data_IF_953863195070
#
_entry.id   IF_953863195070
#
_cell.length_a   1.000
_cell.length_b   1.000
_cell.length_c   1.000
_cell.angle_alpha   90.00
_cell.angle_beta   90.00
_cell.angle_gamma   90.00
#
_symmetry.space_group_name_H-M   'P 1'
#
loop_
_entity.id
_entity.type
_entity.pdbx_description
1 polymer ?
#
# COMPACT_ATOMS: atom_id res chain seq x y z
N UNK A 1 13.50 68.13 33.42
CA UNK A 1 13.10 67.28 32.74
C UNK A 1 12.93 66.48 31.71
N UNK A 2 13.13 65.61 31.58
CA UNK A 2 13.01 64.73 29.82
C UNK A 2 12.11 63.74 29.59
N UNK A 3 12.47 63.52 28.15
CA UNK A 3 11.26 63.32 27.50
C UNK A 3 11.77 62.52 25.83
N UNK A 4 11.64 61.23 26.13
CA UNK A 4 13.02 61.27 24.72
C UNK A 4 11.99 60.74 23.37
N UNK A 5 12.40 60.81 22.40
CA UNK A 5 12.58 60.69 20.73
C UNK A 5 12.30 59.90 20.42
N UNK A 6 11.46 58.79 19.33
CA UNK A 6 10.71 57.53 19.26
C UNK A 6 11.83 57.11 18.47
N UNK A 7 12.76 56.24 19.12
CA UNK A 7 13.61 55.03 18.00
C UNK A 7 13.26 54.93 17.38
N UNK A 8 13.82 55.00 15.84
CA UNK A 8 13.53 54.25 14.39
C UNK A 8 13.95 53.03 14.35
N UNK A 9 12.91 51.88 14.81
CA UNK A 9 13.56 50.24 14.90
C UNK A 9 14.22 50.16 13.36
N UNK A 10 15.24 49.98 13.06
CA UNK A 10 15.78 49.28 11.83
C UNK A 10 15.56 47.81 11.76
N UNK A 11 14.12 47.78 10.60
CA UNK A 11 13.60 46.39 10.15
C UNK A 11 14.80 45.81 9.58
N UNK A 12 15.47 44.94 9.67
CA UNK A 12 16.56 44.13 8.62
C UNK A 12 15.97 43.64 7.53
N UNK A 13 15.72 44.12 6.23
CA UNK A 13 14.55 43.42 5.49
C UNK A 13 15.97 41.88 5.02
N UNK A 14 15.61 40.68 4.97
CA UNK A 14 16.77 40.21 4.65
C UNK A 14 16.89 40.11 3.14
N UNK A 15 18.37 40.02 3.41
CA UNK A 15 19.39 40.70 2.07
C UNK A 15 18.33 39.79 0.87
N UNK A 16 18.53 40.40 -0.66
CA UNK A 16 17.92 40.07 -1.55
C UNK A 16 18.69 38.61 -1.89
N UNK A 17 19.91 38.58 -1.95
CA UNK A 17 20.95 37.18 -2.21
C UNK A 17 20.82 35.81 -1.41
N UNK A 18 20.21 35.91 -0.18
CA UNK A 18 19.63 34.81 0.28
C UNK A 18 18.37 34.32 -0.08
N UNK A 19 17.48 35.19 -0.53
CA UNK A 19 16.18 35.09 -1.30
C UNK A 19 16.60 34.05 -2.26
N UNK A 20 17.82 34.24 -3.10
CA UNK A 20 18.05 33.95 -4.47
C UNK A 20 19.26 32.66 -4.41
N UNK A 21 19.22 32.55 -2.89
CA UNK A 21 20.42 31.35 -2.99
C UNK A 21 19.38 29.81 -2.52
N UNK A 22 18.29 30.31 -1.88
CA UNK A 22 16.94 29.46 -1.23
C UNK A 22 16.38 28.86 -2.38
N UNK A 23 16.02 29.77 -3.17
CA UNK A 23 15.45 29.70 -4.50
C UNK A 23 16.26 28.94 -5.38
N UNK A 24 17.92 29.04 -5.70
CA UNK A 24 18.46 28.14 -6.56
C UNK A 24 18.95 26.63 -6.01
N UNK A 25 18.85 26.44 -4.12
CA UNK A 25 18.84 24.94 -3.90
C UNK A 25 17.36 24.85 -3.92
N UNK A 26 16.29 25.30 -3.85
CA UNK A 26 15.01 24.51 -3.85
C UNK A 26 14.48 23.79 -5.59
N UNK A 27 15.35 24.78 -6.21
CA UNK A 27 15.58 24.56 -7.46
C UNK A 27 16.44 23.45 -8.34
N UNK A 28 17.16 22.69 -7.15
CA UNK A 28 18.40 21.81 -7.37
C UNK A 28 17.55 20.63 -6.81
N UNK A 29 16.79 20.36 -6.20
CA UNK A 29 16.25 19.02 -5.87
C UNK A 29 15.01 18.65 -6.38
N UNK A 30 15.24 18.28 -8.09
CA UNK A 30 14.52 17.92 -9.01
C UNK A 30 13.22 16.69 -8.60
N UNK A 31 12.61 16.64 -8.52
CA UNK A 31 10.82 15.87 -7.79
C UNK A 31 11.56 14.23 -8.13
N UNK A 32 11.86 14.03 -6.83
CA UNK A 32 12.23 12.09 -6.68
C UNK A 32 10.61 11.33 -7.21
N UNK A 33 10.86 11.22 -8.58
CA UNK A 33 9.42 10.66 -9.30
C UNK A 33 9.71 9.19 -9.10
N UNK A 34 9.04 8.59 -7.96
CA UNK A 34 8.98 6.86 -7.65
C UNK A 34 8.28 6.78 -8.72
N UNK A 35 8.49 5.26 -9.33
CA UNK A 35 7.74 4.70 -10.37
C UNK A 35 6.38 3.78 -9.70
N UNK A 36 5.61 4.10 -9.88
CA UNK A 36 4.01 3.21 -9.50
C UNK A 36 3.74 2.25 -10.04
N UNK A 37 4.26 1.07 -9.86
CA UNK A 37 3.90 -0.19 -10.74
C UNK A 37 2.87 -0.87 -10.73
N UNK A 38 2.24 -0.89 -9.81
CA UNK A 38 0.97 -1.04 -9.28
C UNK A 38 0.12 -0.46 -7.97
N UNK A 39 -1.17 0.04 -8.45
CA UNK A 39 -1.71 0.50 -7.16
C UNK A 39 -3.09 -0.23 -7.00
N UNK A 40 -3.68 0.01 -6.23
CA UNK A 40 -5.10 -0.87 -6.02
C UNK A 40 -5.79 -0.11 -4.42
N UNK A 41 -6.48 0.03 -4.72
CA UNK A 41 -7.69 0.85 -3.49
C UNK A 41 -9.19 0.77 -3.65
N UNK A 42 -9.67 0.10 -4.86
CA UNK A 42 -11.18 -0.18 -4.55
C UNK A 42 -12.53 0.71 -4.35
N UNK A 43 -11.71 1.97 -5.00
CA UNK A 43 -12.49 3.02 -4.57
C UNK A 43 -13.34 3.22 -5.96
N UNK A 44 -13.58 2.49 -7.31
CA UNK A 44 -14.64 2.23 -8.18
C UNK A 44 -15.39 0.99 -8.41
N UNK A 45 -15.91 0.70 -6.75
CA UNK A 45 -16.76 -0.46 -7.13
C UNK A 45 -16.46 -1.60 -7.58
N UNK A 46 -17.68 -2.01 -8.02
CA UNK A 46 -17.33 -3.20 -8.76
C UNK A 46 -16.71 -3.99 -9.82
N UNK A 47 -16.04 -2.61 -10.48
CA UNK A 47 -14.89 -2.70 -11.10
C UNK A 47 -13.44 -3.65 -10.58
N UNK A 48 -13.10 -3.74 -9.69
CA UNK A 48 -12.20 -4.57 -9.20
C UNK A 48 -12.33 -5.99 -9.68
N UNK A 49 -13.24 -6.48 -10.61
CA UNK A 49 -13.67 -7.97 -10.75
C UNK A 49 -12.92 -7.83 -12.65
N UNK A 50 -12.84 -6.36 -12.78
CA UNK A 50 -11.90 -6.30 -14.07
C UNK A 50 -10.45 -6.18 -14.59
N UNK A 51 -10.07 -5.88 -12.86
CA UNK A 51 -8.15 -6.08 -12.45
C UNK A 51 -7.69 -7.65 -11.61
N UNK A 52 -8.85 -8.13 -11.27
CA UNK A 52 -8.49 -9.73 -10.43
C UNK A 52 -9.16 -10.65 -10.80
N UNK A 53 -8.84 -11.63 -10.99
CA UNK A 53 -9.09 -12.84 -11.47
C UNK A 53 -9.07 -13.57 -9.99
N UNK A 54 -9.86 -14.85 -9.68
CA UNK A 54 -9.80 -15.88 -9.15
C UNK A 54 -9.19 -17.14 -9.78
N UNK A 55 -8.56 -17.66 -8.61
CA UNK A 55 -8.25 -18.90 -9.41
C UNK A 55 -9.54 -20.23 -9.50
N UNK A 56 -9.03 -20.87 -10.81
CA UNK A 56 -9.93 -22.02 -10.97
C UNK A 56 -9.08 -23.43 -10.61
N UNK A 57 -8.17 -23.76 -10.57
CA UNK A 57 -6.72 -24.54 -9.83
C UNK A 57 -7.48 -25.51 -8.93
N UNK A 58 -8.39 -25.24 -8.24
CA UNK A 58 -9.77 -26.23 -7.49
C UNK A 58 -10.67 -25.36 -6.96
N UNK A 59 -12.17 -26.95 -7.03
CA UNK A 59 -13.42 -26.08 -7.19
C UNK A 59 -13.65 -25.12 -5.86
N UNK A 60 -13.10 -25.81 -5.07
CA UNK A 60 -13.57 -25.36 -3.45
C UNK A 60 -12.96 -24.35 -2.89
N UNK A 61 -12.24 -23.41 -3.41
CA UNK A 61 -12.10 -22.13 -3.28
C UNK A 61 -12.64 -20.92 -2.96
N UNK A 62 -12.27 -20.07 -1.53
CA UNK A 62 -12.99 -19.16 -1.23
C UNK A 62 -12.90 -18.54 -1.80
N UNK A 63 -14.83 -17.47 -1.43
CA UNK A 63 -14.33 -16.18 -2.04
C UNK A 63 -14.55 -14.92 -1.61
N UNK A 64 -13.65 -13.76 -2.86
CA UNK A 64 -13.43 -12.84 -2.29
C UNK A 64 -15.17 -11.64 -2.35
N UNK A 65 -15.01 -10.65 -1.13
CA UNK A 65 -15.92 -9.83 -1.22
C UNK A 65 -15.41 -8.70 -0.99
N UNK A 66 -15.54 -7.42 -1.56
CA UNK A 66 -15.88 -6.16 -1.58
C UNK A 66 -16.36 -5.50 -0.22
N UNK A 67 -15.57 -5.04 0.66
CA UNK A 67 -16.09 -4.26 2.11
C UNK A 67 -15.57 -3.32 2.82
N UNK A 68 -15.78 -2.89 3.31
CA UNK A 68 -15.00 -2.35 4.83
C UNK A 68 -14.86 -3.15 5.95
N UNK A 69 -16.12 -3.93 5.77
CA UNK A 69 -16.17 -4.77 7.11
C UNK A 69 -17.15 -4.06 8.22
N UNK A 70 -17.21 -4.58 9.67
CA UNK A 70 -18.33 -3.86 10.24
C UNK A 70 -18.08 -3.11 11.17
N UNK A 71 -16.68 -2.54 11.00
CA UNK A 71 -16.32 -1.61 11.41
C UNK A 71 -15.16 -0.39 10.42
N UNK A 72 -14.67 1.01 10.59
CA UNK A 72 -14.45 1.69 9.44
C UNK A 72 -14.03 2.81 10.03
N UNK A 73 -13.19 3.54 9.64
CA UNK A 73 -13.16 5.03 9.90
C UNK A 73 -13.36 5.64 8.81
N UNK A 74 -13.40 4.86 7.26
CA UNK A 74 -14.22 5.85 6.26
C UNK A 74 -14.87 4.38 5.32
N UNK A 75 -16.34 4.49 5.26
CA UNK A 75 -16.97 3.46 4.30
C UNK A 75 -17.30 3.27 2.97
N UNK A 76 -16.40 3.99 2.22
CA UNK A 76 -15.83 3.72 1.10
C UNK A 76 -14.29 3.94 0.89
N UNK A 77 -13.35 4.66 1.68
CA UNK A 77 -11.89 4.21 1.66
C UNK A 77 -11.42 3.14 2.02
N UNK A 78 -11.69 2.44 3.66
CA UNK A 78 -11.57 0.99 3.97
C UNK A 78 -12.38 0.00 2.64
N UNK A 79 -12.86 -0.14 1.84
CA UNK A 79 -13.23 -0.91 1.23
C UNK A 79 -11.98 -1.74 0.30
N UNK A 80 -11.97 -3.16 1.00
CA UNK A 80 -11.01 -3.77 0.57
C UNK A 80 -11.34 -5.65 0.49
N UNK A 81 -10.52 -6.18 -0.21
CA UNK A 81 -11.16 -7.96 -0.54
C UNK A 81 -11.23 -8.48 1.00
N UNK A 82 -12.27 -8.61 1.25
CA UNK A 82 -12.20 -9.55 2.75
C UNK A 82 -13.10 -10.71 2.01
N UNK A 83 -11.90 -12.15 2.59
CA UNK A 83 -12.68 -13.82 2.55
C UNK A 83 -14.30 -13.49 3.30
N UNK A 84 -14.71 -14.20 2.08
CA UNK A 84 -16.34 -14.44 3.12
C UNK A 84 -16.54 -15.93 3.93
N UNK A 85 -15.83 -16.91 3.87
CA UNK A 85 -16.13 -18.41 3.92
C UNK A 85 -14.68 -18.78 4.99
N UNK A 86 -15.21 -19.78 6.17
CA UNK A 86 -13.92 -20.11 6.94
C UNK A 86 -13.64 -21.36 6.53
N UNK A 87 -12.30 -22.08 6.81
CA UNK A 87 -11.32 -22.75 6.50
C UNK A 87 -11.17 -23.24 5.22
N UNK A 88 -11.03 -22.58 4.37
CA UNK A 88 -11.07 -22.25 2.82
C UNK A 88 -9.64 -21.76 2.45
N UNK A 89 -9.32 -22.38 1.67
CA UNK A 89 -8.04 -22.26 0.61
C UNK A 89 -8.48 -20.39 -0.16
N UNK A 90 -7.55 -19.85 -0.53
CA UNK A 90 -7.70 -18.43 -1.42
C UNK A 90 -6.65 -18.15 -2.38
N UNK A 91 -7.19 -18.04 -3.48
CA UNK A 91 -6.40 -17.49 -4.60
C UNK A 91 -7.27 -16.95 -5.71
N UNK A 92 -6.34 -15.35 -5.90
CA UNK A 92 -6.90 -14.41 -6.41
C UNK A 92 -5.57 -13.81 -6.51
N UNK A 93 -6.07 -12.73 -7.79
CA UNK A 93 -4.42 -12.32 -8.60
C UNK A 93 -5.12 -11.27 -9.62
N UNK A 94 -3.97 -10.35 -9.29
CA UNK A 94 -4.12 -9.00 -10.81
C UNK A 94 -2.98 -8.61 -10.97
N UNK A 95 -2.81 -8.54 -12.63
CA UNK A 95 -1.68 -8.31 -13.39
C UNK A 95 -1.29 -6.88 -13.43
N UNK A 96 -0.53 -6.41 -13.37
CA UNK A 96 0.47 -5.75 -13.93
C UNK A 96 1.71 -5.14 -15.13
N UNK A 97 1.92 -3.92 -15.60
CA UNK A 97 2.75 -3.61 -16.12
C UNK A 97 3.66 -4.56 -16.18
N UNK A 98 5.02 -5.52 -16.53
CA UNK A 98 5.61 -6.07 -15.92
C UNK A 98 7.01 -5.09 -16.30
N UNK A 99 7.77 -5.32 -15.29
CA UNK A 99 9.27 -4.99 -14.95
C UNK A 99 10.14 -5.69 -14.34
N UNK A 100 11.64 -4.90 -13.80
CA UNK A 100 12.34 -5.44 -13.42
C UNK A 100 12.92 -4.81 -12.14
N UNK A 101 13.20 -4.78 -11.05
CA UNK A 101 13.60 -3.92 -10.02
C UNK A 101 15.59 -4.60 -9.85
N UNK A 102 15.79 -4.81 -11.12
CA UNK A 102 17.69 -4.88 -11.29
C UNK A 102 18.28 -3.63 -11.00
N UNK A 103 18.98 -3.24 -9.91
CA UNK A 103 19.96 -1.92 -9.66
C UNK A 103 18.72 -1.07 -9.10
N UNK A 104 17.50 -1.31 -8.94
CA UNK A 104 16.80 -0.36 -7.90
C UNK A 104 16.14 -0.55 -6.84
N UNK A 105 15.13 0.04 -5.79
CA UNK A 105 15.02 -0.47 -5.09
C UNK A 105 13.19 -0.72 -5.11
N UNK A 106 12.98 -1.98 -4.75
CA UNK A 106 11.84 -2.53 -4.39
C UNK A 106 11.15 -2.17 -3.53
N UNK A 107 9.23 -1.65 -3.39
CA UNK A 107 9.09 -1.33 -2.60
C UNK A 107 6.91 -1.64 -2.70
N UNK A 108 6.96 -2.69 -1.63
CA UNK A 108 5.77 -4.15 -1.44
C UNK A 108 5.01 -3.16 -0.27
N UNK A 109 4.01 -2.18 -0.62
CA UNK A 109 3.00 -1.97 0.48
C UNK A 109 1.69 -2.36 0.24
N UNK A 110 1.33 -2.50 1.36
CA UNK A 110 -0.27 -2.95 1.46
C UNK A 110 -0.95 -3.53 3.05
N UNK A 111 -2.12 -3.12 3.50
CA UNK A 111 -2.62 -3.06 4.33
C UNK A 111 -3.52 -4.37 4.78
N UNK A 112 -3.56 -5.02 5.63
CA UNK A 112 -4.28 -6.33 6.29
C UNK A 112 -4.81 -6.13 7.68
N UNK A 113 -6.37 -6.14 7.45
CA UNK A 113 -7.60 -5.52 9.01
C UNK A 113 -7.96 -7.62 9.04
N UNK A 114 -7.51 -8.18 9.96
CA UNK A 114 -7.80 -8.98 11.11
C UNK A 114 -9.20 -8.60 11.47
N UNK A 115 -10.30 -8.09 11.05
CA UNK A 115 -11.46 -7.80 11.54
C UNK A 115 -12.63 -8.87 12.23
N UNK A 116 -12.02 -10.09 11.75
CA UNK A 116 -13.05 -11.40 12.48
C UNK A 116 -11.76 -11.73 13.35
N UNK A 117 -11.86 -12.63 14.51
CA UNK A 117 -11.13 -12.96 16.02
C UNK A 117 -10.49 -14.57 14.93
N UNK A 118 -9.41 -14.21 13.94
CA UNK A 118 -8.74 -15.53 13.06
C UNK A 118 -7.75 -16.11 14.76
N UNK A 119 -8.25 -17.20 14.18
CA UNK A 119 -7.43 -18.03 15.29
C UNK A 119 -5.97 -18.61 14.16
N UNK A 120 -5.81 -18.99 13.09
CA UNK A 120 -5.21 -19.43 12.07
C UNK A 120 -5.55 -19.15 10.48
N UNK A 121 -4.40 -18.49 9.82
CA UNK A 121 -3.98 -17.87 8.23
C UNK A 121 -3.14 -16.65 8.22
N UNK A 122 -3.16 -16.62 6.87
CA UNK A 122 -1.75 -15.80 6.16
C UNK A 122 -2.66 -15.02 6.10
N UNK A 123 -2.04 -13.80 6.18
CA UNK A 123 -2.03 -12.28 5.83
C UNK A 123 -1.63 -11.63 4.71
N UNK A 124 -1.07 -12.57 4.01
CA UNK A 124 0.75 -12.04 3.19
C UNK A 124 -0.01 -12.49 1.28
N UNK A 125 1.07 -11.68 0.48
CA UNK A 125 1.04 -11.35 -0.96
C UNK A 125 2.12 -12.12 -1.13
N UNK A 126 2.03 -12.95 -2.40
CA UNK A 126 2.81 -12.92 -3.46
C UNK A 126 3.31 -12.11 -4.57
N UNK A 127 4.52 -12.27 -5.32
CA UNK A 127 4.62 -11.39 -6.79
C UNK A 127 5.44 -12.86 -7.46
N UNK A 128 4.80 -12.72 -8.96
CA UNK A 128 4.82 -13.91 -9.90
C UNK A 128 5.67 -13.29 -10.85
N UNK A 129 6.01 -14.24 -12.00
CA UNK A 129 6.53 -14.12 -13.36
C UNK A 129 5.19 -13.39 -13.82
N UNK A 130 5.68 -12.21 -14.60
CA UNK A 130 4.71 -12.32 -15.91
C UNK A 130 3.83 -13.31 -16.80
N UNK A 131 3.89 -14.39 -16.84
CA UNK A 131 3.65 -15.84 -17.62
C UNK A 131 3.44 -17.06 -16.87
N UNK A 132 2.56 -16.43 -15.26
CA UNK A 132 2.15 -16.87 -15.06
C UNK A 132 0.45 -17.35 -14.89
N UNK A 133 0.20 -18.52 -15.05
CA UNK A 133 -1.21 -18.92 -15.27
C UNK A 133 -2.30 -18.65 -14.34
N UNK A 134 -3.10 -17.10 -14.05
CA UNK A 134 -3.64 -17.03 -12.75
C UNK A 134 -5.28 -17.93 -12.98
N UNK A 135 -5.10 -18.53 -14.01
CA UNK A 135 -6.48 -19.72 -13.51
C UNK A 135 -6.31 -20.71 -12.95
N UNK A 136 -4.80 -21.10 -13.35
CA UNK A 136 -4.03 -22.18 -12.34
C UNK A 136 -3.45 -22.05 -11.35
N UNK A 137 -3.67 -20.76 -10.41
CA UNK A 137 -2.76 -20.41 -9.60
C UNK A 137 -3.17 -21.06 -8.20
N UNK A 138 -2.02 -21.96 -7.52
CA UNK A 138 -1.55 -22.59 -6.25
C UNK A 138 -1.02 -22.04 -5.32
N UNK A 139 -1.12 -23.26 -4.56
CA UNK A 139 0.34 -22.98 -3.07
C UNK A 139 1.63 -22.95 -3.88
N UNK A 140 1.47 -23.74 -4.66
CA UNK A 140 2.90 -24.10 -5.15
C UNK A 140 3.31 -23.69 -6.70
N UNK A 141 2.59 -22.88 -6.88
CA UNK A 141 2.90 -22.06 -8.25
C UNK A 141 4.26 -21.41 -8.17
N UNK A 142 5.05 -20.87 -8.53
CA UNK A 142 6.47 -20.76 -8.45
C UNK A 142 6.46 -18.63 -8.30
N UNK A 143 6.52 -18.33 -7.23
CA UNK A 143 6.40 -17.04 -7.32
C UNK A 143 8.25 -16.50 -6.88
N UNK A 144 8.62 -15.15 -7.15
CA UNK A 144 9.60 -14.78 -6.68
C UNK A 144 10.24 -13.82 -5.51
N UNK A 145 8.96 -13.45 -4.83
CA UNK A 145 8.56 -13.04 -3.91
C UNK A 145 7.19 -13.49 -2.77
N UNK A 146 7.35 -13.95 -1.91
CA UNK A 146 6.06 -13.86 -0.86
C UNK A 146 6.73 -12.52 0.45
N UNK A 147 5.59 -11.99 0.81
CA UNK A 147 5.97 -10.62 2.03
C UNK A 147 4.58 -10.90 2.66
N UNK A 148 4.62 -10.72 3.99
CA UNK A 148 3.24 -10.46 4.82
C UNK A 148 3.54 -11.23 6.14
N UNK A 149 2.53 -11.06 6.87
CA UNK A 149 1.79 -11.89 8.12
C UNK A 149 1.55 -13.51 7.68
N UNK A 150 1.82 -14.20 8.32
CA UNK A 150 2.43 -15.40 8.63
C UNK A 150 1.71 -16.48 9.94
N UNK A 151 0.44 -16.06 10.15
CA UNK A 151 0.54 -16.87 11.58
C UNK A 151 0.25 -18.04 11.75
N UNK A 152 1.65 -18.78 11.90
CA UNK A 152 1.70 -20.51 12.36
C UNK A 152 1.32 -20.87 13.28
N UNK A 153 0.62 -20.04 14.27
CA UNK A 153 0.21 -20.66 15.34
C UNK A 153 -1.23 -20.17 15.82
N UNK A 154 -1.86 -20.78 16.43
CA UNK A 154 -3.46 -20.68 16.79
C UNK A 154 -3.42 -19.47 17.61
N UNK A 155 -2.42 -19.06 18.38
CA UNK A 155 -2.57 -18.20 19.29
C UNK A 155 -1.40 -17.06 19.52
N UNK A 156 -1.76 -16.06 18.24
CA UNK A 156 -0.99 -14.50 18.88
C UNK A 156 -1.74 -13.47 18.01
N UNK A 157 -2.10 -12.67 18.12
CA UNK A 157 -2.91 -11.18 17.26
C UNK A 157 -1.73 -10.09 17.17
N UNK A 158 -1.08 -10.05 16.46
CA UNK A 158 -0.48 -8.85 16.00
C UNK A 158 -0.77 -7.87 14.96
N UNK A 159 -0.83 -6.71 15.70
CA UNK A 159 -1.44 -5.41 15.44
C UNK A 159 -0.10 -5.19 14.07
N UNK A 160 0.04 -4.79 13.15
CA UNK A 160 1.37 -4.05 12.36
C UNK A 160 0.51 -3.09 11.45
N UNK A 161 0.64 -1.98 12.18
CA UNK A 161 0.03 -0.74 10.89
C UNK A 161 1.53 -0.20 10.66
N UNK A 162 2.05 -0.27 9.96
CA UNK A 162 3.39 -0.12 9.04
C UNK A 162 3.22 1.45 7.91
N UNK A 163 3.59 2.41 8.19
CA UNK A 163 3.54 3.35 7.88
C UNK A 163 4.93 4.66 7.83
N UNK A 164 5.59 5.12 6.84
CA UNK A 164 5.41 6.41 5.81
C UNK A 164 6.79 5.83 4.84
N UNK A 165 6.93 6.16 3.04
CA UNK A 165 6.24 7.23 2.85
C UNK A 165 6.98 6.74 1.26
N UNK A 166 6.26 7.57 0.24
CA UNK A 166 6.86 7.08 -0.91
C UNK A 166 8.22 7.91 -1.17
#
# INVERSE_FOLDING_TARGET
MAAAGPRRGAGSAPALGALRLVLLLGAALGPARAAVYFQEQFLDGANWHKRWMNSEYKPDLGKFKLTAGKFYGDPVRDKGLQTSENSKFYAISSRFKPFSNKGKTLVIQYTVKHEQKIDCGGGYVKIFSSNLDQKNLSGDSHYYIMFGEFSYFCITKTLHSFTVTF
#
